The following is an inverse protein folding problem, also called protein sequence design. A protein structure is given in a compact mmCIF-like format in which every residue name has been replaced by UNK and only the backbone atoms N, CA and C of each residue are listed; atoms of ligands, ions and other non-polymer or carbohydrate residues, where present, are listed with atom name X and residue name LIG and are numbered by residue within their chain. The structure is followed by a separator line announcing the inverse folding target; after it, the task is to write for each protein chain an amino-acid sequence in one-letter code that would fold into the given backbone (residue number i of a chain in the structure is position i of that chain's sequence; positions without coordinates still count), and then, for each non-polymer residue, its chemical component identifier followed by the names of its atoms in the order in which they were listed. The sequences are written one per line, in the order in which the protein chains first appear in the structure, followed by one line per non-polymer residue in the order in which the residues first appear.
data_IF_881331731337
#
_entry.id   IF_881331731337
#
_cell.length_a   1.000
_cell.length_b   1.000
_cell.length_c   1.000
_cell.angle_alpha   90.00
_cell.angle_beta   90.00
_cell.angle_gamma   90.00
#
_symmetry.space_group_name_H-M   'P 1'
#
loop_
_entity.id
_entity.type
_entity.pdbx_description
1 polymer ?
#
# COMPACT_ATOMS: atom_id res chain seq x y z
N UNK A 1 14.14 28.97 11.66
CA UNK A 1 13.99 29.78 10.25
C UNK A 1 14.93 30.60 10.03
N UNK A 2 16.34 30.42 9.06
CA UNK A 2 17.49 31.40 8.80
C UNK A 2 16.97 32.79 8.75
N UNK A 3 17.42 33.95 9.36
CA UNK A 3 17.37 35.45 8.74
C UNK A 3 17.64 35.26 7.41
N UNK A 4 18.38 34.63 6.56
CA UNK A 4 18.60 34.86 5.34
C UNK A 4 17.48 34.06 4.33
N UNK A 5 16.39 32.93 5.01
CA UNK A 5 15.87 33.08 4.27
C UNK A 5 14.33 34.01 4.18
N UNK A 6 14.37 34.55 5.51
CA UNK A 6 13.61 35.84 5.82
C UNK A 6 13.70 37.16 4.30
N UNK A 7 14.77 36.98 3.96
CA UNK A 7 15.27 37.99 2.64
C UNK A 7 14.59 36.84 1.68
N UNK A 8 15.40 35.69 1.42
CA UNK A 8 14.41 35.14 0.16
C UNK A 8 12.80 35.72 0.15
N UNK A 9 12.36 35.07 1.23
CA UNK A 9 10.72 35.44 1.39
C UNK A 9 10.41 36.93 1.19
N UNK A 10 10.95 37.73 1.51
CA UNK A 10 10.82 39.13 1.42
C UNK A 10 10.79 39.34 -0.33
N UNK A 11 11.62 38.52 -1.24
CA UNK A 11 11.87 38.70 -2.70
C UNK A 11 11.20 38.05 -3.57
N UNK A 12 10.92 36.81 -2.83
CA UNK A 12 9.57 35.48 -3.44
C UNK A 12 8.63 35.31 -2.44
N UNK A 13 7.57 35.84 -2.44
CA UNK A 13 6.94 35.30 -0.94
C UNK A 13 6.39 33.73 -1.21
N UNK A 14 6.41 33.22 -2.51
CA UNK A 14 6.04 31.80 -2.87
C UNK A 14 6.64 31.07 -2.23
N UNK A 15 8.09 31.43 -2.03
CA UNK A 15 9.05 29.80 -1.36
C UNK A 15 9.07 30.01 -0.03
N UNK A 16 8.19 30.61 1.20
CA UNK A 16 7.76 29.95 2.13
C UNK A 16 6.65 29.04 2.22
N UNK A 17 6.01 28.33 0.96
CA UNK A 17 5.57 27.57 0.71
C UNK A 17 5.56 26.46 0.42
N UNK A 18 7.12 26.44 -0.16
CA UNK A 18 7.97 25.54 -0.31
C UNK A 18 8.66 24.89 0.50
N UNK A 19 9.08 25.95 1.52
CA UNK A 19 9.52 25.72 2.54
C UNK A 19 8.61 25.08 4.06
N UNK A 20 7.29 25.44 3.83
CA UNK A 20 6.49 24.40 4.44
C UNK A 20 6.23 23.31 4.42
N UNK A 21 6.80 23.19 3.48
CA UNK A 21 6.94 21.46 2.64
C UNK A 21 8.10 20.95 3.06
N UNK A 22 9.11 21.57 3.47
CA UNK A 22 10.39 21.19 4.26
C UNK A 22 10.39 20.62 4.83
N UNK A 23 10.34 19.13 5.26
CA UNK A 23 10.55 18.14 6.20
C UNK A 23 11.84 18.10 6.99
N UNK A 24 13.02 18.09 5.61
CA UNK A 24 14.39 17.91 5.86
C UNK A 24 15.51 18.93 6.31
N UNK A 25 14.96 20.22 6.13
CA UNK A 25 16.00 20.93 5.63
C UNK A 25 16.61 21.61 4.51
N UNK A 26 16.33 20.86 3.64
CA UNK A 26 17.10 20.74 1.91
C UNK A 26 16.92 21.70 1.30
N UNK A 27 15.45 22.25 1.54
CA UNK A 27 14.71 23.52 -0.06
C UNK A 27 15.30 24.54 1.15
N UNK A 28 15.56 24.83 2.93
CA UNK A 28 16.27 25.81 3.25
C UNK A 28 17.51 25.91 3.19
N UNK A 29 18.08 25.05 3.06
CA UNK A 29 19.56 24.76 2.31
C UNK A 29 20.01 25.55 1.35
N UNK A 30 18.90 24.96 0.20
CA UNK A 30 19.14 25.43 -1.21
C UNK A 30 18.78 27.11 -1.12
N UNK A 31 17.92 27.62 -0.53
CA UNK A 31 17.33 28.87 -0.22
C UNK A 31 18.70 29.66 0.48
N UNK A 32 18.95 29.41 1.32
CA UNK A 32 20.30 29.70 1.90
C UNK A 32 21.38 30.29 1.44
N UNK A 33 21.85 28.86 0.32
CA UNK A 33 23.01 28.63 -0.52
C UNK A 33 22.79 29.68 -1.77
N UNK A 34 21.37 29.82 -2.22
CA UNK A 34 20.74 31.77 -3.32
C UNK A 34 21.17 32.38 -3.10
N UNK A 35 20.87 32.91 -1.75
CA UNK A 35 20.88 34.04 -1.14
C UNK A 35 22.72 34.51 -0.81
N UNK A 36 23.81 33.69 -0.50
CA UNK A 36 24.76 33.57 -0.27
C UNK A 36 25.65 33.62 -1.56
N UNK A 37 25.33 32.45 -2.48
CA UNK A 37 25.87 32.63 -3.87
C UNK A 37 25.47 34.32 -4.91
N UNK A 38 24.61 34.80 -4.36
CA UNK A 38 24.64 36.30 -4.72
C UNK A 38 24.80 37.63 -4.17
N UNK A 39 25.22 37.68 -3.08
CA UNK A 39 25.70 38.47 -2.19
C UNK A 39 27.28 37.99 -1.76
N UNK A 40 27.60 37.29 -1.70
CA UNK A 40 28.66 36.90 -1.24
C UNK A 40 28.71 37.35 0.07
N UNK A 41 27.63 37.00 1.15
CA UNK A 41 27.56 37.30 2.48
C UNK A 41 27.16 35.84 3.28
N UNK A 42 27.12 35.12 4.32
CA UNK A 42 26.62 34.54 5.06
C UNK A 42 26.28 35.00 6.33
N UNK A 43 25.96 36.23 6.29
CA UNK A 43 25.69 37.33 7.44
C UNK A 43 24.28 37.84 6.73
N UNK A 44 23.15 37.79 7.61
CA UNK A 44 21.80 38.09 7.11
C UNK A 44 21.85 40.23 6.79
N UNK A 45 22.21 40.26 7.65
CA UNK A 45 22.28 42.12 7.62
C UNK A 45 23.43 42.65 6.79
N UNK A 46 24.35 42.06 6.01
CA UNK A 46 25.55 42.40 5.25
C UNK A 46 25.02 41.86 3.68
N UNK A 47 24.14 41.00 3.73
CA UNK A 47 23.76 40.38 2.51
C UNK A 47 22.44 41.36 1.85
N UNK A 48 21.57 41.65 2.74
CA UNK A 48 20.47 43.01 2.73
C UNK A 48 21.04 44.01 2.40
N UNK A 49 21.59 44.51 2.85
CA UNK A 49 22.80 45.81 2.40
C UNK A 49 22.92 46.07 1.26
N UNK A 50 23.71 44.58 0.43
CA UNK A 50 24.30 44.63 -0.84
C UNK A 50 23.05 44.84 -1.59
N UNK A 51 22.03 43.57 -1.40
CA UNK A 51 20.85 43.62 -2.22
C UNK A 51 19.85 45.09 -2.35
N UNK A 52 19.67 46.05 -1.08
CA UNK A 52 19.09 47.07 -0.78
C UNK A 52 19.81 48.54 -2.00
N UNK A 53 21.55 47.96 -1.81
CA UNK A 53 22.23 49.11 -2.27
C UNK A 53 22.43 48.56 -3.70
N UNK A 54 22.16 47.62 -4.90
CA UNK A 54 22.37 46.78 -6.08
C UNK A 54 20.91 46.31 -6.45
N UNK A 55 20.17 47.16 -7.09
CA UNK A 55 18.93 46.56 -7.80
C UNK A 55 19.33 45.91 -9.03
N UNK A 56 20.82 45.32 -9.67
CA UNK A 56 21.05 44.02 -10.47
C UNK A 56 20.90 42.74 -9.56
N UNK A 57 21.76 42.71 -8.63
CA UNK A 57 22.01 41.54 -7.66
C UNK A 57 20.09 40.94 -6.76
N UNK A 58 19.54 42.02 -6.75
CA UNK A 58 17.88 41.88 -6.45
C UNK A 58 16.88 41.30 -7.67
N UNK A 59 16.87 41.30 -8.78
CA UNK A 59 16.76 40.56 -9.66
C UNK A 59 17.16 39.65 -10.00
N UNK A 60 18.73 39.61 -10.03
CA UNK A 60 19.75 38.02 -10.08
C UNK A 60 19.27 37.25 -8.97
N UNK A 61 18.98 37.59 -7.83
CA UNK A 61 18.59 36.58 -6.59
C UNK A 61 17.25 36.52 -7.15
N UNK A 62 15.97 37.04 -7.34
CA UNK A 62 14.70 36.77 -7.62
C UNK A 62 15.06 35.63 -8.73
N UNK A 63 15.56 36.22 -10.04
CA UNK A 63 15.48 35.16 -11.13
C UNK A 63 16.05 33.50 -10.51
N UNK A 64 17.46 33.58 -9.90
CA UNK A 64 17.82 32.28 -9.12
C UNK A 64 16.41 31.63 -8.42
N UNK A 65 15.50 32.24 -7.23
CA UNK A 65 14.53 31.72 -6.74
C UNK A 65 13.33 31.27 -7.54
N UNK A 66 13.24 32.11 -8.29
CA UNK A 66 12.17 31.77 -9.31
C UNK A 66 12.40 30.10 -9.81
N UNK A 67 13.85 30.05 -10.26
CA UNK A 67 14.16 29.01 -10.98
C UNK A 67 14.33 27.85 -9.98
N UNK A 68 14.82 28.23 -8.97
CA UNK A 68 14.38 27.16 -7.91
C UNK A 68 13.01 26.41 -7.29
N UNK A 69 12.12 27.18 -7.24
CA UNK A 69 10.29 27.12 -6.85
C UNK A 69 10.47 26.29 -8.79
N UNK A 70 10.59 26.38 -9.46
CA UNK A 70 10.09 25.67 -10.76
C UNK A 70 11.05 24.43 -10.87
N UNK A 71 12.12 24.05 -10.60
CA UNK A 71 12.59 22.67 -10.17
C UNK A 71 11.95 21.51 -9.17
N UNK A 72 12.15 22.68 -7.91
CA UNK A 72 10.88 21.46 -6.96
C UNK A 72 9.82 21.51 -7.10
N UNK A 73 9.13 22.23 -8.11
CA UNK A 73 7.92 21.77 -8.80
C UNK A 73 7.83 20.94 -9.63
N UNK A 74 9.23 20.42 -10.63
CA UNK A 74 9.35 19.56 -11.67
C UNK A 74 9.31 18.15 -10.95
N UNK A 75 10.30 18.63 -9.62
CA UNK A 75 10.48 17.13 -9.01
C UNK A 75 9.42 16.27 -8.52
N UNK A 76 8.32 17.49 -7.70
CA UNK A 76 7.00 17.09 -7.31
C UNK A 76 6.15 16.49 -8.56
N UNK A 77 6.52 17.03 -9.80
CA UNK A 77 5.26 16.57 -10.95
C UNK A 77 5.86 15.23 -11.31
N UNK A 78 7.24 15.05 -11.09
CA UNK A 78 8.20 13.84 -11.74
C UNK A 78 8.00 13.13 -10.54
N UNK A 79 7.74 12.87 -9.81
CA UNK A 79 7.35 12.14 -8.49
C UNK A 79 5.66 11.33 -8.83
N UNK A 80 4.97 12.51 -8.79
CA UNK A 80 3.37 12.41 -8.71
C UNK A 80 3.60 11.43 -10.03
N UNK A 81 4.32 11.58 -11.58
CA UNK A 81 3.83 11.41 -13.02
C UNK A 81 4.40 9.67 -12.29
N UNK A 82 5.49 9.56 -11.55
CA UNK A 82 6.17 7.84 -10.76
C UNK A 82 5.28 7.29 -10.40
N UNK A 83 4.89 7.59 -9.39
CA UNK A 83 3.59 7.18 -8.86
C UNK A 83 2.66 6.79 -9.57
N UNK A 84 2.28 8.06 -10.56
CA UNK A 84 0.91 7.28 -11.51
C UNK A 84 1.14 6.29 -12.36
N UNK A 85 2.40 6.21 -12.81
CA UNK A 85 2.99 4.91 -13.67
C UNK A 85 3.30 3.72 -12.78
N UNK A 86 4.00 3.78 -11.91
CA UNK A 86 4.22 2.43 -10.84
C UNK A 86 2.55 2.21 -10.93
N UNK A 87 1.34 2.73 -10.30
CA UNK A 87 0.30 2.30 -10.51
C UNK A 87 -0.32 2.00 -11.55
N UNK A 88 -0.13 2.70 -12.57
CA UNK A 88 -0.43 2.33 -14.40
C UNK A 88 -0.31 0.86 -14.36
N UNK A 89 1.69 0.77 -14.10
CA UNK A 89 2.17 -0.66 -14.55
C UNK A 89 1.56 -1.45 -13.65
N UNK A 90 1.23 -1.58 -12.68
CA UNK A 90 1.06 -2.58 -11.49
C UNK A 90 -0.81 -2.77 -11.82
N UNK A 91 -1.71 -1.73 -12.53
CA UNK A 91 -3.00 -2.02 -12.89
C UNK A 91 -2.69 -3.13 -14.46
N UNK A 92 -1.91 -2.20 -15.25
CA UNK A 92 -1.70 -2.83 -16.38
C UNK A 92 -1.23 -4.18 -16.28
N UNK A 93 -0.17 -5.04 -15.27
CA UNK A 93 0.11 -6.37 -15.05
C UNK A 93 -0.95 -7.19 -14.47
N UNK A 94 -2.00 -6.43 -13.89
CA UNK A 94 -3.23 -7.21 -13.40
C UNK A 94 -4.27 -7.50 -14.20
N UNK A 95 -4.07 -6.58 -15.30
CA UNK A 95 -4.91 -6.87 -16.67
C UNK A 95 -4.35 -7.70 -17.56
N UNK A 96 -3.32 -7.46 -17.73
CA UNK A 96 -2.54 -8.34 -19.11
C UNK A 96 -2.34 -9.61 -18.33
N UNK A 97 -2.41 -10.32 -16.83
CA UNK A 97 -2.27 -11.34 -16.30
C UNK A 97 -3.74 -12.12 -16.71
N UNK A 98 -4.74 -11.28 -16.46
CA UNK A 98 -6.40 -11.61 -16.86
C UNK A 98 -6.35 -11.53 -18.44
N UNK A 99 -5.36 -10.72 -18.94
CA UNK A 99 -5.73 -10.97 -20.40
C UNK A 99 -5.21 -11.85 -21.04
N UNK A 100 -3.85 -12.39 -20.93
CA UNK A 100 -3.37 -13.55 -21.55
C UNK A 100 -4.24 -14.60 -21.00
N UNK A 101 -4.38 -15.03 -20.12
CA UNK A 101 -5.29 -15.97 -19.36
C UNK A 101 -6.57 -16.48 -20.82
N UNK A 102 -7.46 -15.49 -20.93
CA UNK A 102 -8.13 -15.16 -22.26
C UNK A 102 -7.94 -15.16 -23.19
N UNK A 103 -6.90 -14.68 -23.71
CA UNK A 103 -6.67 -14.56 -25.09
C UNK A 103 -5.59 -16.22 -25.50
N UNK A 104 -5.04 -17.05 -24.62
CA UNK A 104 -4.69 -18.40 -24.46
C UNK A 104 -5.93 -19.27 -24.76
N UNK A 105 -7.12 -19.07 -24.18
CA UNK A 105 -7.91 -19.50 -24.11
C UNK A 105 -9.36 -19.25 -25.48
N UNK A 106 -9.07 -18.31 -25.66
CA UNK A 106 -9.62 -17.81 -27.16
C UNK A 106 -8.48 -18.51 -28.83
N UNK A 107 -7.49 -18.29 -28.59
CA UNK A 107 -6.61 -19.12 -29.81
C UNK A 107 -6.73 -20.51 -29.36
N UNK A 108 -6.88 -21.20 -28.27
CA UNK A 108 -7.00 -22.70 -28.25
C UNK A 108 -8.79 -22.90 -28.78
N UNK A 109 -9.71 -21.60 -28.50
CA UNK A 109 -11.07 -21.88 -29.00
C UNK A 109 -10.52 -21.97 -30.79
N UNK A 110 -10.45 -21.11 -31.06
CA UNK A 110 -10.12 -20.81 -32.19
C UNK A 110 -9.34 -22.22 -33.37
N UNK A 111 -7.96 -23.02 -32.59
CA UNK A 111 -7.24 -23.41 -33.14
C UNK A 111 -7.44 -24.83 -33.43
N UNK A 112 -9.16 -25.06 -33.67
CA UNK A 112 -9.75 -26.23 -34.22
C UNK A 112 -10.12 -27.52 -33.04
N UNK A 113 -11.29 -28.33 -33.61
CA UNK A 113 -11.74 -28.72 -32.62
C UNK A 113 -11.29 -30.06 -32.06
N UNK A 114 -9.68 -30.65 -31.89
CA UNK A 114 -9.30 -31.45 -31.39
C UNK A 114 -8.01 -30.70 -29.90
N UNK A 115 -8.02 -29.31 -29.86
CA UNK A 115 -7.21 -28.80 -28.99
C UNK A 115 -7.64 -28.28 -27.80
N UNK A 116 -8.67 -28.01 -27.58
CA UNK A 116 -9.77 -26.81 -27.14
C UNK A 116 -9.64 -27.92 -25.52
N UNK A 117 -9.81 -29.26 -25.89
CA UNK A 117 -10.36 -29.95 -24.65
C UNK A 117 -8.91 -30.29 -23.92
N UNK A 118 -7.33 -29.85 -24.28
CA UNK A 118 -6.16 -30.67 -23.95
C UNK A 118 -6.72 -30.41 -22.11
N UNK A 119 -6.41 -28.81 -22.17
CA UNK A 119 -6.16 -28.27 -20.31
C UNK A 119 -7.11 -29.00 -19.28
N UNK A 120 -8.39 -28.84 -19.84
CA UNK A 120 -9.44 -29.29 -19.12
C UNK A 120 -9.29 -31.16 -18.63
N UNK A 121 -9.21 -31.74 -19.57
CA UNK A 121 -8.80 -33.20 -19.56
C UNK A 121 -7.43 -33.78 -18.90
N UNK A 122 -6.36 -33.30 -19.33
CA UNK A 122 -4.79 -32.95 -18.28
C UNK A 122 -4.93 -32.75 -16.97
N UNK A 123 -6.18 -31.88 -16.26
CA UNK A 123 -6.51 -31.45 -15.38
C UNK A 123 -7.38 -32.70 -14.31
N UNK A 124 -8.06 -33.38 -14.70
CA UNK A 124 -8.74 -34.19 -14.56
C UNK A 124 -8.46 -34.92 -14.33
N UNK A 125 -7.38 -35.78 -15.12
CA UNK A 125 -6.29 -36.71 -15.06
C UNK A 125 -6.16 -36.63 -13.93
N UNK A 126 -4.89 -35.44 -13.62
CA UNK A 126 -4.20 -34.64 -12.02
C UNK A 126 -4.79 -34.94 -11.02
N UNK A 127 -6.45 -34.22 -10.83
CA UNK A 127 -7.23 -34.43 -9.94
C UNK A 127 -7.68 -35.66 -9.20
N UNK A 128 -7.61 -36.18 -10.16
CA UNK A 128 -8.54 -38.25 -9.82
C UNK A 128 -7.31 -38.88 -9.52
N UNK A 129 -6.11 -38.57 -10.19
CA UNK A 129 -4.86 -39.11 -9.62
C UNK A 129 -4.08 -39.04 -8.91
N UNK A 130 -4.18 -37.56 -8.43
CA UNK A 130 -4.06 -36.77 -6.55
C UNK A 130 -5.03 -37.95 -5.57
N UNK A 131 -6.31 -37.22 -5.66
CA UNK A 131 -7.34 -37.91 -4.90
C UNK A 131 -7.17 -39.39 -4.75
N UNK A 132 -7.05 -40.28 -5.76
CA UNK A 132 -6.88 -41.73 -5.73
C UNK A 132 -5.55 -42.33 -5.04
N UNK A 133 -4.46 -41.52 -4.81
CA UNK A 133 -3.05 -41.94 -4.50
C UNK A 133 -3.88 -42.02 -3.25
N UNK A 134 -3.89 -40.57 -2.44
CA UNK A 134 -5.22 -40.08 -1.12
C UNK A 134 -5.75 -40.93 -0.65
N UNK A 135 -6.60 -41.48 -1.34
CA UNK A 135 -7.51 -42.23 -0.85
C UNK A 135 -6.89 -43.87 -0.88
N UNK A 136 -6.21 -44.32 -1.58
CA UNK A 136 -5.05 -45.28 -1.13
C UNK A 136 -4.22 -45.26 0.01
N UNK A 137 -3.99 -44.48 0.01
CA UNK A 137 -3.31 -44.35 1.63
C UNK A 137 -3.68 -44.32 2.66
N UNK A 138 -5.40 -43.81 2.41
CA UNK A 138 -6.03 -43.80 3.58
C UNK A 138 -6.48 -44.65 3.88
N UNK A 139 -7.07 -45.35 2.90
CA UNK A 139 -7.58 -46.73 2.79
C UNK A 139 -6.63 -47.73 3.37
N UNK A 140 -5.10 -47.89 3.34
CA UNK A 140 -4.06 -48.77 3.97
C UNK A 140 -3.81 -49.68 2.63
N UNK A 141 -4.10 -49.57 1.39
CA UNK A 141 -3.90 -50.09 0.39
C UNK A 141 -2.55 -50.25 -0.03
N UNK A 142 -1.58 -49.50 0.44
CA UNK A 142 -0.07 -49.53 0.29
C UNK A 142 0.54 -49.73 1.67
N UNK A 143 -0.35 -50.65 2.97
CA UNK A 143 0.73 -50.66 3.86
C UNK A 143 1.35 -51.71 4.35
N UNK A 144 1.32 -52.48 3.02
CA UNK A 144 2.56 -53.85 2.75
C UNK A 144 3.12 -53.82 1.59
N UNK A 145 3.85 -52.76 1.19
CA UNK A 145 4.53 -52.62 -0.20
C UNK A 145 6.28 -52.65 0.29
N UNK A 146 6.91 -52.98 0.07
CA UNK A 146 8.47 -52.90 -0.11
C UNK A 146 8.94 -51.39 0.38
N UNK A 147 9.53 -51.10 1.28
CA UNK A 147 10.33 -49.90 1.40
C UNK A 147 10.94 -49.43 0.60
N UNK A 148 11.12 -49.77 -0.49
CA UNK A 148 11.82 -49.40 -1.65
C UNK A 148 10.54 -48.40 -2.72
N UNK A 149 9.72 -49.48 -2.52
CA UNK A 149 8.64 -49.44 -3.10
C UNK A 149 7.57 -47.77 -2.65
N UNK A 150 7.88 -47.76 -1.27
CA UNK A 150 7.11 -46.67 -0.66
C UNK A 150 8.23 -45.66 -0.84
N UNK A 151 9.32 -45.36 -0.72
CA UNK A 151 10.21 -44.30 -1.47
C UNK A 151 9.55 -43.76 -2.67
N UNK A 152 9.53 -44.66 -3.58
CA UNK A 152 9.24 -43.83 -5.26
C UNK A 152 7.73 -43.69 -5.17
N UNK A 153 6.79 -44.30 -4.40
CA UNK A 153 5.78 -43.53 -4.32
C UNK A 153 5.72 -42.51 -3.46
N UNK A 154 6.53 -41.76 -2.44
CA UNK A 154 6.33 -40.93 -2.07
C UNK A 154 7.01 -39.71 -2.92
N UNK A 155 7.89 -40.25 -3.71
CA UNK A 155 8.78 -39.09 -4.80
C UNK A 155 7.79 -39.01 -6.21
N UNK A 156 7.11 -39.46 -6.09
CA UNK A 156 5.64 -39.68 -7.20
C UNK A 156 4.75 -38.85 -6.81
N UNK A 157 4.44 -38.96 -5.04
CA UNK A 157 3.24 -38.12 -4.73
C UNK A 157 3.49 -36.70 -4.25
N UNK A 158 5.33 -36.46 -4.38
CA UNK A 158 5.80 -35.06 -4.51
C UNK A 158 5.39 -34.33 -5.99
N UNK A 159 5.62 -35.37 -6.44
CA UNK A 159 5.81 -34.35 -7.96
C UNK A 159 3.97 -34.48 -8.51
N UNK A 160 3.20 -35.38 -8.22
CA UNK A 160 2.38 -35.40 -8.39
C UNK A 160 0.92 -34.07 -7.49
N UNK A 161 1.77 -33.69 -6.31
CA UNK A 161 1.53 -32.61 -5.77
C UNK A 161 1.67 -31.48 -6.59
N UNK A 162 3.24 -31.77 -7.22
CA UNK A 162 3.27 -30.22 -7.46
C UNK A 162 2.81 -30.26 -9.18
N UNK A 163 1.94 -31.32 -9.73
CA UNK A 163 1.52 -31.28 -11.12
C UNK A 163 -0.44 -30.51 -10.50
N UNK A 164 -0.52 -30.82 -9.68
CA UNK A 164 -2.06 -30.65 -8.78
C UNK A 164 -1.77 -29.12 -8.74
N UNK A 165 -0.89 -28.62 -7.80
CA UNK A 165 -0.26 -27.23 -7.88
C UNK A 165 -0.16 -26.37 -8.80
N UNK A 166 0.10 -26.54 -10.24
CA UNK A 166 0.16 -26.45 -11.09
C UNK A 166 -0.84 -25.89 -11.62
N UNK A 167 -2.05 -27.41 -11.40
CA UNK A 167 -3.28 -27.26 -12.10
C UNK A 167 -4.05 -25.72 -11.49
N UNK A 168 -3.92 -25.65 -10.15
CA UNK A 168 -4.93 -24.80 -8.97
C UNK A 168 -3.80 -23.98 -10.03
N UNK A 169 -2.72 -23.38 -10.14
CA UNK A 169 -2.06 -21.78 -10.61
C UNK A 169 -2.88 -21.80 -12.10
N UNK A 170 -3.46 -22.66 -13.16
CA UNK A 170 -3.74 -22.49 -14.00
C UNK A 170 -4.92 -22.10 -13.91
N UNK A 171 -6.09 -22.70 -13.25
CA UNK A 171 -7.25 -22.33 -13.23
C UNK A 171 -7.63 -21.45 -12.52
N UNK A 172 -7.14 -20.81 -11.07
CA UNK A 172 -7.30 -20.12 -10.04
C UNK A 172 -6.37 -18.37 -10.75
N UNK A 173 -5.57 -18.54 -11.43
CA UNK A 173 -4.35 -17.45 -12.44
C UNK A 173 -3.31 -17.57 -10.97
N UNK A 174 -2.06 -16.96 -11.64
CA UNK A 174 -0.98 -16.18 -10.93
C UNK A 174 -1.03 -15.37 -10.01
N UNK A 175 -2.04 -15.16 -9.38
CA UNK A 175 -2.79 -14.28 -8.48
C UNK A 175 -1.88 -14.83 -7.25
N UNK A 176 -2.40 -16.29 -6.85
CA UNK A 176 -2.00 -17.10 -6.05
C UNK A 176 -0.05 -17.32 -5.55
N UNK A 177 0.31 -17.07 -7.13
CA UNK A 177 1.82 -17.36 -6.91
C UNK A 177 2.47 -16.52 -7.18
N UNK A 178 2.22 -15.48 -7.28
CA UNK A 178 2.73 -13.66 -7.30
C UNK A 178 2.91 -13.41 -5.61
N UNK A 179 1.67 -13.49 -5.17
CA UNK A 179 1.41 -12.62 -3.49
C UNK A 179 2.15 -13.51 -2.68
N UNK A 180 3.01 -14.92 -2.96
CA UNK A 180 3.04 -15.64 -2.18
C UNK A 180 4.94 -15.27 -2.47
N UNK A 181 5.20 -15.38 -4.05
CA UNK A 181 6.49 -14.52 -4.03
C UNK A 181 6.58 -13.17 -3.65
N UNK A 182 5.76 -12.30 -3.73
CA UNK A 182 5.77 -11.03 -2.99
C UNK A 182 6.03 -10.80 -1.80
N UNK A 183 5.27 -11.44 -1.14
CA UNK A 183 5.20 -12.34 0.30
C UNK A 183 6.75 -12.25 1.10
N UNK A 184 7.48 -13.23 0.03
CA UNK A 184 8.49 -13.91 0.08
C UNK A 184 9.49 -12.77 0.15
N UNK A 185 9.44 -11.91 -0.73
CA UNK A 185 10.36 -10.71 -1.29
C UNK A 185 10.30 -9.61 -0.19
N UNK A 186 9.60 -8.99 -0.02
CA UNK A 186 8.85 -8.24 1.26
C UNK A 186 9.55 -9.03 2.40
N UNK A 187 9.41 -9.70 2.77
CA UNK A 187 10.09 -10.31 4.32
C UNK A 187 11.18 -10.54 3.83
N UNK A 188 12.15 -11.15 2.95
CA UNK A 188 13.52 -10.87 2.34
C UNK A 188 13.77 -9.62 2.91
N UNK A 189 13.36 -8.34 2.20
CA UNK A 189 14.03 -6.77 2.34
C UNK A 189 13.63 -6.58 3.52
N UNK A 190 12.22 -6.64 4.14
CA UNK A 190 12.05 -6.28 6.13
C UNK A 190 13.25 -7.28 6.86
N UNK A 191 13.53 -8.42 6.84
CA UNK A 191 14.97 -8.98 7.08
C UNK A 191 16.35 -8.47 6.91
N UNK A 192 16.48 -7.91 5.31
CA UNK A 192 17.45 -7.16 5.19
C UNK A 192 17.87 -5.69 5.64
N UNK A 193 16.65 -5.26 5.67
CA UNK A 193 16.29 -3.93 6.33
C UNK A 193 16.61 -3.64 7.82
N UNK A 194 15.93 -4.86 8.78
CA UNK A 194 16.34 -5.20 10.02
C UNK A 194 17.71 -5.49 10.10
N UNK A 195 18.73 -6.41 9.82
CA UNK A 195 19.70 -6.09 9.53
C UNK A 195 20.52 -5.22 8.88
N UNK A 196 20.20 -4.14 8.56
CA UNK A 196 21.25 -2.69 8.54
C UNK A 196 20.60 -1.84 9.38
N UNK A 197 19.98 -2.26 10.35
CA UNK A 197 19.33 -1.50 11.43
C UNK A 197 20.25 -2.00 12.89
N UNK A 198 20.57 -3.34 12.65
CA UNK A 198 21.05 -4.30 13.47
C UNK A 198 22.71 -4.16 13.15
N UNK A 199 23.43 -4.13 12.47
CA UNK A 199 25.10 -3.19 12.02
C UNK A 199 25.10 -2.50 13.07
N UNK A 200 25.87 -2.99 13.92
CA UNK A 200 26.59 -1.75 15.22
C UNK A 200 27.33 -1.31 14.00
N UNK A 201 27.01 0.52 14.87
CA UNK A 201 27.74 1.82 14.02
C UNK A 201 29.52 1.60 14.50
N UNK A 202 29.80 1.26 13.59
CA UNK A 202 31.35 1.26 13.95
C UNK A 202 32.16 2.27 14.72
N UNK A 203 32.39 2.82 15.36
CA UNK A 203 32.91 4.22 16.56
C UNK A 203 33.48 4.77 15.28
N UNK A 204 33.26 5.73 15.18
CA UNK A 204 33.39 6.94 14.62
C UNK A 204 34.63 7.76 15.20
N UNK A 205 35.04 8.43 14.10
CA UNK A 205 36.58 8.73 14.91
C UNK A 205 36.54 10.15 15.51
N UNK A 206 37.23 9.50 17.11
CA UNK A 206 36.80 10.81 18.50
C UNK A 206 37.43 12.00 17.58
N UNK A 207 37.37 13.36 18.15
CA UNK A 207 37.53 14.51 17.57
C UNK A 207 39.22 14.68 18.45
N UNK A 208 40.38 14.84 17.73
CA UNK A 208 41.85 14.78 17.76
C UNK A 208 42.13 16.46 18.02
N UNK A 209 42.42 16.79 19.11
CA UNK A 209 42.48 17.89 19.25
C UNK A 209 44.12 18.74 18.96
N UNK A 210 44.14 19.49 18.16
CA UNK A 210 44.76 19.82 16.80
C UNK A 210 46.15 20.82 18.10
N UNK A 211 47.36 20.01 18.49
CA UNK A 211 48.54 20.45 18.97
C UNK A 211 49.85 19.74 18.23
N UNK A 212 50.29 20.69 17.56
CA UNK A 212 51.38 20.46 17.23
C UNK A 212 52.30 21.22 18.03
N UNK A 213 54.15 20.53 18.04
CA UNK A 213 54.48 20.84 16.86
C UNK A 213 55.80 19.80 16.85
N UNK A 214 56.25 19.68 15.30
CA UNK A 214 57.94 19.67 15.24
C UNK A 214 58.17 18.05 14.83
N UNK A 215 57.91 17.55 13.56
CA UNK A 215 59.44 17.16 13.03
C UNK A 215 60.21 15.97 13.01
N UNK A 216 60.52 15.15 11.75
CA UNK A 216 61.76 13.99 11.39
C UNK A 216 61.02 12.82 11.83
N UNK A 217 61.50 11.56 11.51
CA UNK A 217 62.46 11.43 10.28
C UNK A 217 62.44 9.62 9.98
N UNK A 218 62.32 9.25 8.86
CA UNK A 218 62.64 9.15 7.26
C UNK A 218 61.97 8.10 6.65
N UNK A 219 62.72 8.18 5.36
CA UNK A 219 62.90 7.01 4.19
C UNK A 219 62.16 5.44 4.32
N UNK A 220 61.90 4.27 3.77
CA UNK A 220 62.44 4.55 1.89
C UNK A 220 61.40 3.68 0.87
N UNK A 221 62.12 3.28 0.04
CA UNK A 221 61.42 2.69 -1.16
C UNK A 221 61.27 1.38 -1.18
N UNK A 222 59.91 0.77 -1.75
CA UNK A 222 59.32 0.15 -2.95
C UNK A 222 59.85 -0.96 -3.36
N UNK A 223 59.39 -1.49 -4.41
CA UNK A 223 58.69 -0.89 -5.89
C UNK A 223 58.28 -2.28 -6.55
N UNK A 224 57.36 -2.06 -7.69
CA UNK A 224 56.66 -2.92 -8.53
C UNK A 224 55.77 -4.54 -8.67
N UNK A 225 55.03 -4.95 -9.02
CA UNK A 225 54.66 -6.28 -9.06
C UNK A 225 53.19 -6.48 -9.88
N UNK A 226 52.59 -6.96 -10.75
CA UNK A 226 51.59 -7.39 -11.95
C UNK A 226 51.24 -8.18 -11.65
N UNK A 227 50.24 -8.52 -12.27
CA UNK A 227 49.71 -9.52 -13.64
C UNK A 227 49.18 -11.11 -12.91
N UNK A 228 47.31 -11.44 -12.90
CA UNK A 228 47.42 -12.88 -13.11
C UNK A 228 47.15 -13.95 -12.14
N UNK A 229 46.38 -14.78 -12.26
CA UNK A 229 46.53 -16.14 -11.82
C UNK A 229 45.13 -16.90 -11.68
N UNK A 230 44.54 -17.77 -12.19
CA UNK A 230 43.53 -18.14 -12.58
C UNK A 230 43.11 -19.81 -11.90
N UNK A 231 41.68 -20.19 -11.37
CA UNK A 231 41.13 -21.95 -11.63
C UNK A 231 41.60 -22.48 -10.55
N UNK A 232 40.51 -23.04 -9.89
CA UNK A 232 39.91 -24.26 -9.53
C UNK A 232 40.65 -25.15 -8.51
N UNK A 233 39.51 -26.84 -8.23
CA UNK A 233 39.70 -27.44 -7.04
C UNK A 233 38.28 -27.21 -5.70
N UNK A 234 36.89 -27.59 -6.11
CA UNK A 234 36.57 -29.00 -6.43
C UNK A 234 37.43 -29.43 -5.24
N UNK A 235 35.77 -30.44 -4.80
CA UNK A 235 35.97 -32.16 -4.17
C UNK A 235 35.71 -32.71 -2.58
N UNK A 236 34.64 -32.91 -2.35
CA UNK A 236 34.02 -33.81 -1.07
C UNK A 236 34.52 -33.61 0.23
N UNK A 237 33.76 -34.34 1.23
CA UNK A 237 32.42 -34.64 1.44
C UNK A 237 32.12 -35.20 3.27
N UNK A 238 31.46 -35.60 3.69
CA UNK A 238 30.96 -36.17 4.76
C UNK A 238 29.92 -35.81 5.48
N UNK A 239 28.69 -37.40 5.57
CA UNK A 239 27.42 -37.01 6.63
C UNK A 239 28.55 -38.16 7.80
N UNK A 240 27.79 -38.24 9.06
CA UNK A 240 27.80 -38.62 10.52
C UNK A 240 26.66 -38.35 11.17
N UNK A 241 26.09 -38.89 11.70
CA UNK A 241 24.93 -38.62 12.56
C UNK A 241 25.00 -39.20 14.02
N UNK A 242 24.39 -38.82 14.82
CA UNK A 242 23.11 -39.45 15.90
C UNK A 242 23.76 -38.36 17.13
N UNK A 243 22.67 -39.07 18.09
CA UNK A 243 22.96 -38.93 19.62
C UNK A 243 22.29 -37.32 20.15
N UNK A 244 21.17 -37.65 20.44
CA UNK A 244 20.21 -37.13 21.76
C UNK A 244 20.99 -37.93 22.80
N UNK A 245 20.61 -37.38 24.15
CA UNK A 245 19.96 -37.92 24.93
C UNK A 245 19.05 -36.90 26.08
N UNK A 246 18.73 -37.06 27.24
CA UNK A 246 17.38 -36.54 27.79
C UNK A 246 17.60 -36.05 28.86
N UNK A 247 16.74 -34.77 29.77
CA UNK A 247 16.69 -34.19 31.03
C UNK A 247 18.34 -33.52 31.34
N UNK A 248 17.77 -32.33 32.19
CA UNK A 248 17.59 -32.47 33.35
C UNK A 248 17.04 -30.99 34.28
N UNK A 249 15.78 -30.81 35.12
CA UNK A 249 15.52 -30.29 35.97
C UNK A 249 14.85 -28.47 35.02
N UNK A 250 13.55 -27.80 35.23
CA UNK A 250 12.94 -27.04 34.48
C UNK A 250 13.42 -25.90 35.70
N UNK A 251 12.99 -24.28 34.78
CA UNK A 251 12.99 -23.45 35.33
C UNK A 251 11.78 -22.50 34.82
N UNK A 252 10.65 -22.08 35.62
CA UNK A 252 9.85 -21.18 35.62
C UNK A 252 10.30 -19.49 35.24
N UNK A 253 10.04 -19.47 33.88
CA UNK A 253 10.19 -17.98 33.45
C UNK A 253 8.83 -17.74 32.09
N UNK A 254 8.45 -16.69 33.44
CA UNK A 254 7.12 -15.32 33.15
C UNK A 254 7.41 -14.47 31.91
N UNK A 255 7.27 -15.19 30.52
CA UNK A 255 7.51 -14.49 29.20
C UNK A 255 7.02 -13.46 28.86
N UNK A 256 6.60 -12.46 29.73
CA UNK A 256 5.71 -11.01 29.73
C UNK A 256 6.20 -10.22 29.27
N UNK A 257 6.34 -10.50 27.97
CA UNK A 257 7.28 -9.57 27.26
C UNK A 257 6.64 -9.61 25.40
N UNK A 258 5.30 -10.30 25.60
CA UNK A 258 4.57 -9.37 24.53
C UNK A 258 4.32 -8.02 25.06
N UNK A 259 5.46 -7.19 25.32
CA UNK A 259 5.16 -5.77 25.64
C UNK A 259 4.79 -4.71 24.49
N UNK A 260 3.65 -4.29 24.75
CA UNK A 260 2.43 -3.54 23.72
C UNK A 260 3.89 -2.43 23.14
N UNK A 261 4.13 -2.89 21.62
CA UNK A 261 4.08 -1.87 21.15
C UNK A 261 4.04 0.00 21.36
N UNK A 262 4.59 0.56 21.60
CA UNK A 262 4.34 1.72 22.34
C UNK A 262 3.19 2.70 21.31
N UNK A 263 1.88 3.14 22.38
CA UNK A 263 1.36 3.79 21.82
C UNK A 263 1.40 4.65 20.93
N UNK A 264 1.08 4.23 19.24
CA UNK A 264 1.23 5.18 18.64
C UNK A 264 0.04 6.37 18.48
N UNK A 265 -0.15 7.39 18.62
CA UNK A 265 -1.23 8.13 18.56
C UNK A 265 -1.49 7.71 17.19
N UNK A 266 -2.65 8.00 16.61
CA UNK A 266 -2.83 6.97 15.07
C UNK A 266 -2.71 8.38 14.15
N UNK A 267 -1.84 7.98 13.23
CA UNK A 267 -1.45 8.97 12.32
C UNK A 267 -2.65 9.95 11.90
N UNK A 268 -2.61 11.22 12.16
CA UNK A 268 -3.49 12.01 11.87
C UNK A 268 -4.27 12.45 10.25
N UNK A 269 -4.91 12.06 9.77
CA UNK A 269 -5.31 12.09 8.48
C UNK A 269 -5.46 13.70 7.84
N UNK A 270 -4.45 13.94 6.59
CA UNK A 270 -4.19 15.42 6.26
C UNK A 270 -5.66 15.18 5.67
N UNK A 271 -6.14 16.72 6.03
CA UNK A 271 -7.03 17.31 5.19
C UNK A 271 -7.02 17.75 3.65
N UNK A 272 -8.05 17.21 3.15
CA UNK A 272 -7.80 17.40 1.47
C UNK A 272 -9.26 17.77 1.04
N UNK A 273 -8.44 18.48 -0.57
CA UNK A 273 -7.51 18.87 -1.32
C UNK A 273 -7.35 20.33 -0.14
N UNK A 274 -5.52 20.31 -0.49
CA UNK A 274 -4.98 21.41 0.53
C UNK A 274 -5.72 22.92 -0.36
N UNK A 275 -5.89 23.87 1.01
CA UNK A 275 -6.36 25.09 0.62
C UNK A 275 -7.99 24.98 0.85
N UNK A 276 -9.00 24.25 0.18
CA UNK A 276 -10.29 24.53 -0.10
C UNK A 276 -10.29 22.38 1.18
N UNK A 277 -10.12 22.10 2.16
CA UNK A 277 -10.69 21.11 2.02
C UNK A 277 -12.08 20.32 2.39
N UNK A 278 -12.43 19.37 2.38
CA UNK A 278 -13.78 18.77 2.32
C UNK A 278 -13.95 18.53 4.19
N UNK A 279 -14.76 18.56 4.52
CA UNK A 279 -14.91 18.49 5.74
C UNK A 279 -15.12 17.22 6.40
N UNK A 280 -14.22 16.67 7.36
CA UNK A 280 -14.78 14.96 7.64
C UNK A 280 -16.19 15.37 8.17
N UNK A 281 -16.45 13.82 7.96
CA UNK A 281 -17.88 13.59 7.92
C UNK A 281 -17.59 13.37 9.51
N UNK A 282 -18.73 13.16 9.93
CA UNK A 282 -19.01 13.36 11.60
C UNK A 282 -20.34 13.17 11.91
N UNK A 283 -20.93 12.32 12.71
CA UNK A 283 -21.62 11.79 13.45
C UNK A 283 -22.13 11.98 15.22
N UNK A 284 -23.06 12.11 15.75
CA UNK A 284 -23.13 12.51 17.35
C UNK A 284 -23.24 11.35 17.81
N UNK A 285 -23.70 9.82 16.90
CA UNK A 285 -24.02 8.50 17.15
C UNK A 285 -22.41 7.91 18.33
N UNK A 286 -22.69 7.83 19.05
CA UNK A 286 -21.19 7.56 20.03
C UNK A 286 -20.04 6.27 19.01
N UNK A 287 -19.04 6.35 19.17
CA UNK A 287 -18.52 5.71 18.38
C UNK A 287 -18.30 3.70 18.94
N UNK A 288 -18.71 3.63 20.00
CA UNK A 288 -19.23 2.55 20.80
C UNK A 288 -20.64 1.74 20.11
N UNK A 289 -21.58 2.69 19.09
CA UNK A 289 -22.97 2.31 18.83
C UNK A 289 -22.51 2.13 17.16
N UNK A 290 -21.33 2.32 16.89
CA UNK A 290 -20.97 2.23 15.56
C UNK A 290 -20.34 0.85 14.84
N UNK A 291 -20.71 0.46 13.99
CA UNK A 291 -20.13 -0.72 13.30
C UNK A 291 -19.27 -0.58 12.01
N UNK A 292 -18.13 -1.37 12.22
CA UNK A 292 -17.68 -1.58 10.59
C UNK A 292 -18.43 -2.05 9.55
N UNK A 293 -18.03 -1.15 7.97
CA UNK A 293 -19.35 -1.44 7.03
C UNK A 293 -19.31 -2.73 6.32
N UNK A 294 -17.61 -3.33 6.63
CA UNK A 294 -17.61 -4.92 6.07
C UNK A 294 -17.52 -5.82 6.92
N UNK A 295 -18.15 -6.79 6.48
CA UNK A 295 -17.66 -8.24 7.21
C UNK A 295 -16.90 -8.81 5.86
N UNK A 296 -15.66 -9.02 6.25
CA UNK A 296 -14.80 -9.79 5.92
C UNK A 296 -13.49 -10.48 6.09
N UNK A 297 -12.98 -11.58 5.54
CA UNK A 297 -11.92 -12.70 6.10
C UNK A 297 -10.31 -11.78 5.57
N UNK A 298 -10.54 -10.86 5.25
CA UNK A 298 -9.45 -10.40 4.32
C UNK A 298 -8.19 -9.36 5.51
N UNK A 299 -6.78 -9.81 5.83
CA UNK A 299 -5.85 -9.19 6.84
C UNK A 299 -6.13 -7.77 6.84
N UNK A 300 -6.44 -7.29 5.68
CA UNK A 300 -6.49 -5.28 5.31
C UNK A 300 -8.27 -5.34 5.90
N UNK A 301 -8.93 -6.39 6.11
CA UNK A 301 -10.35 -5.08 6.45
C UNK A 301 -10.74 -4.37 6.90
N UNK A 302 -9.54 -4.01 8.51
CA UNK A 302 -9.86 -2.57 8.78
C UNK A 302 -9.03 -1.76 8.30
N UNK A 303 -8.29 -1.77 6.72
CA UNK A 303 -7.11 -0.58 6.58
C UNK A 303 -8.16 0.36 6.21
N UNK A 304 -8.04 1.57 6.43
CA UNK A 304 -8.39 2.70 6.33
C UNK A 304 -7.81 3.48 5.21
N UNK A 305 -7.37 3.47 4.29
CA UNK A 305 -6.55 4.17 3.00
C UNK A 305 -6.32 5.85 3.34
N UNK A 306 -5.08 6.72 3.42
CA UNK A 306 -5.29 7.88 3.37
C UNK A 306 -3.87 8.30 3.74
N UNK A 307 -3.41 9.55 3.42
CA UNK A 307 -2.05 10.43 3.68
C UNK A 307 -2.31 11.04 4.86
N UNK A 308 -1.19 10.80 5.38
CA UNK A 308 -1.22 11.36 7.09
C UNK A 308 -0.64 13.21 7.10
N UNK A 309 -0.69 13.61 7.97
CA UNK A 309 -0.36 14.74 7.87
C UNK A 309 1.17 15.10 7.80
N UNK A 310 1.74 14.16 8.23
CA UNK A 310 3.22 14.38 7.71
C UNK A 310 4.07 13.16 6.73
N UNK A 311 2.99 13.61 5.13
CA UNK A 311 3.34 12.73 3.71
C UNK A 311 2.71 11.27 3.73
N UNK A 312 2.67 10.81 4.69
CA UNK A 312 2.94 9.25 4.84
C UNK A 312 1.68 8.72 4.24
N UNK A 313 1.93 7.83 3.57
CA UNK A 313 0.83 6.61 2.59
C UNK A 313 0.40 5.67 3.42
N UNK A 314 -0.48 5.77 4.71
CA UNK A 314 -1.57 3.90 4.71
C UNK A 314 -2.51 3.82 3.97
N UNK A 315 -2.14 2.59 4.17
CA UNK A 315 -3.27 1.90 3.09
C UNK A 315 -2.47 2.10 1.35
N UNK A 316 -3.18 1.84 0.58
CA UNK A 316 -3.19 2.12 -0.99
C UNK A 316 -3.55 3.66 -1.66
N UNK A 317 -2.75 3.87 -2.64
CA UNK A 317 -2.89 5.47 -3.17
C UNK A 317 -3.97 5.58 -3.67
N UNK A 318 -4.32 4.41 -4.60
CA UNK A 318 -5.76 4.60 -5.34
C UNK A 318 -7.05 4.43 -4.60
N UNK A 319 -7.14 4.07 -3.43
CA UNK A 319 -8.16 3.61 -2.93
C UNK A 319 -8.36 5.07 -1.76
N UNK A 320 -7.62 5.62 -1.28
CA UNK A 320 -7.93 6.89 -0.54
C UNK A 320 -8.67 8.22 -0.74
N UNK A 321 -9.83 8.72 -0.22
CA UNK A 321 -10.13 9.85 -0.67
C UNK A 321 -9.59 11.01 -1.34
N UNK A 322 -9.84 11.39 -2.36
CA UNK A 322 -9.53 12.48 -3.63
C UNK A 322 -7.97 11.48 -3.66
N UNK A 323 -7.99 10.33 -4.17
CA UNK A 323 -7.20 9.36 -4.99
C UNK A 323 -7.70 10.19 -6.42
N UNK A 324 -6.71 10.49 -7.47
CA UNK A 324 -6.24 10.43 -8.82
C UNK A 324 -7.34 9.15 -9.38
N UNK A 325 -8.73 9.61 -10.31
CA UNK A 325 -9.17 8.65 -11.39
C UNK A 325 -8.48 9.00 -12.72
N UNK A 326 -8.51 8.13 -13.61
CA UNK A 326 -8.79 8.37 -15.10
C UNK A 326 -7.68 9.61 -15.27
N UNK A 327 -6.46 9.51 -14.60
CA UNK A 327 -5.10 10.19 -15.29
C UNK A 327 -4.95 11.49 -14.39
N UNK A 328 -6.44 11.56 -13.22
CA UNK A 328 -6.72 13.08 -13.03
C UNK A 328 -7.80 13.56 -13.59
N UNK A 329 -8.41 12.99 -14.52
CA UNK A 329 -9.71 13.57 -14.97
C UNK A 329 -10.89 13.28 -13.91
N UNK A 330 -11.27 12.82 -12.83
CA UNK A 330 -11.67 12.97 -11.50
C UNK A 330 -11.30 12.52 -10.59
N UNK A 331 -12.17 13.26 -9.54
CA UNK A 331 -11.15 12.73 -8.40
C UNK A 331 -12.42 11.88 -7.63
N UNK A 332 -11.29 11.07 -6.76
CA UNK A 332 -12.12 9.83 -5.55
C UNK A 332 -12.79 10.35 -4.80
N UNK A 333 -14.47 10.90 -4.96
CA UNK A 333 -15.11 10.92 -3.79
C UNK A 333 -15.57 9.78 -2.63
N UNK A 334 -15.27 9.18 -3.01
CA UNK A 334 -14.94 8.23 -1.58
C UNK A 334 -13.94 7.25 -1.56
N UNK A 335 -14.30 6.73 -0.66
CA UNK A 335 -12.88 5.37 -0.16
C UNK A 335 -13.24 3.62 -0.27
N UNK A 336 -12.37 3.34 -0.95
CA UNK A 336 -12.48 2.05 -1.31
C UNK A 336 -11.96 0.62 -0.43
N UNK A 337 -13.10 0.98 -0.03
CA UNK A 337 -12.68 -0.54 1.91
C UNK A 337 -12.42 -1.51 1.06
N UNK A 338 -11.59 -2.75 1.87
CA UNK A 338 -11.01 -4.05 0.66
C UNK A 338 -12.23 -4.96 1.54
N UNK A 339 -12.53 -6.06 0.18
CA UNK A 339 -13.32 -7.18 0.34
C UNK A 339 -13.44 -7.74 -0.55
N UNK A 340 -13.83 -8.86 -0.66
CA UNK A 340 -14.18 -9.77 -1.38
C UNK A 340 -15.68 -9.69 -2.58
N UNK A 341 -15.58 -10.30 -3.54
CA UNK A 341 -16.90 -11.04 -4.41
C UNK A 341 -17.68 -11.24 -3.62
N UNK A 342 -19.12 -10.87 -2.81
CA UNK A 342 -19.68 -11.72 -1.74
C UNK A 342 -19.74 -11.47 -0.79
N UNK A 343 -18.72 -11.28 0.09
CA UNK A 343 -18.38 -10.64 1.10
C UNK A 343 -20.13 -9.60 1.97
N UNK A 344 -20.42 -9.68 3.46
CA UNK A 344 -21.27 -8.49 3.99
C UNK A 344 -21.22 -7.36 4.11
N UNK A 345 -21.94 -6.38 3.58
CA UNK A 345 -22.45 -5.24 3.76
C UNK A 345 -23.19 -4.58 4.90
N UNK A 346 -22.36 -3.76 5.59
CA UNK A 346 -23.33 -3.71 6.95
C UNK A 346 -23.15 -2.18 7.37
N UNK A 347 -24.49 -2.17 7.90
CA UNK A 347 -25.14 -0.85 8.01
C UNK A 347 -24.05 0.19 9.21
N UNK A 348 -23.32 1.18 9.52
CA UNK A 348 -22.31 1.74 10.05
C UNK A 348 -23.04 2.07 11.84
N UNK A 349 -24.60 2.55 11.22
CA UNK A 349 -25.33 3.47 11.90
C UNK A 349 -26.94 2.67 11.93
N UNK A 350 -27.41 3.23 12.94
CA UNK A 350 -29.22 2.99 13.25
C UNK A 350 -29.13 4.27 11.71
N UNK A 351 -30.43 4.28 11.05
CA UNK A 351 -30.69 5.19 9.88
C UNK A 351 -32.03 4.21 9.53
N UNK A 352 -32.57 4.94 8.20
CA UNK A 352 -33.22 4.58 6.94
C UNK A 352 -32.71 4.66 5.85
N UNK A 353 -32.78 3.47 4.96
CA UNK A 353 -32.55 3.64 3.33
C UNK A 353 -33.08 4.30 2.49
N UNK A 354 -32.31 5.61 1.98
CA UNK A 354 -33.42 6.88 1.15
C UNK A 354 -33.11 6.33 -0.50
N UNK A 355 -31.79 5.53 -0.58
CA UNK A 355 -32.32 5.17 -2.72
C UNK A 355 -31.45 3.81 -2.32
N UNK A 356 -31.47 2.94 -3.68
CA UNK A 356 -31.05 2.03 -4.04
C UNK A 356 -31.03 2.06 -5.77
N UNK A 357 -29.34 2.41 -6.21
CA UNK A 357 -29.97 2.61 -7.95
C UNK A 357 -28.96 1.62 -8.26
N UNK A 358 -28.69 1.24 -9.94
CA UNK A 358 -27.10 0.89 -10.32
C UNK A 358 -26.59 2.28 -11.16
N UNK A 359 -25.38 2.23 -10.72
CA UNK A 359 -24.06 3.37 -11.27
C UNK A 359 -22.83 3.30 -11.62
N UNK A 360 -22.17 1.76 -11.44
CA UNK A 360 -21.23 1.48 -11.95
C UNK A 360 -20.96 0.10 -13.03
N UNK A 361 -20.81 -0.04 -13.82
CA UNK A 361 -20.64 -1.79 -14.75
C UNK A 361 -19.07 -1.97 -14.57
N UNK A 362 -18.83 -3.19 -13.89
CA UNK A 362 -18.15 -4.07 -13.02
C UNK A 362 -17.31 -4.31 -14.64
N UNK A 363 -15.92 -4.24 -14.43
CA UNK A 363 -14.87 -4.93 -15.04
C UNK A 363 -15.25 -6.77 -15.92
N UNK A 364 -16.31 -7.24 -15.17
CA UNK A 364 -17.24 -8.51 -15.27
C UNK A 364 -18.51 -8.64 -15.99
N UNK A 365 -18.52 -7.25 -16.33
CA UNK A 365 -19.74 -6.83 -17.40
C UNK A 365 -21.00 -6.60 -16.43
N UNK A 366 -21.10 -7.40 -14.80
CA UNK A 366 -22.19 -7.19 -13.92
C UNK A 366 -22.55 -5.58 -13.60
N UNK A 367 -24.09 -5.32 -13.32
CA UNK A 367 -23.86 -3.90 -12.55
C UNK A 367 -23.84 -3.97 -11.34
N UNK A 368 -23.33 -2.71 -10.71
CA UNK A 368 -22.97 -2.31 -8.92
C UNK A 368 -23.42 -1.39 -8.62
N UNK A 369 -24.38 -1.33 -7.57
CA UNK A 369 -24.97 -0.19 -7.50
C UNK A 369 -24.90 0.65 -5.97
N UNK A 370 -25.54 1.73 -6.05
CA UNK A 370 -25.41 2.29 -5.21
C UNK A 370 -26.63 2.00 -4.09
N UNK A 371 -25.95 2.00 -2.63
CA UNK A 371 -27.41 2.13 -1.67
C UNK A 371 -26.76 3.03 -0.51
N UNK A 372 -27.82 4.24 -0.44
CA UNK A 372 -27.91 5.64 0.19
C UNK A 372 -28.84 5.19 1.84
N UNK A 373 -27.86 5.25 2.82
CA UNK A 373 -29.03 5.18 4.00
C UNK A 373 -28.63 6.30 4.85
N UNK A 374 -29.52 7.46 5.35
CA UNK A 374 -29.52 8.51 6.19
C UNK A 374 -29.63 7.97 7.77
N UNK A 375 -28.40 8.47 8.31
CA UNK A 375 -28.63 8.64 9.77
C UNK A 375 -28.71 9.91 10.65
N UNK A 376 -28.10 9.80 11.62
CA UNK A 376 -28.38 10.96 12.34
C UNK A 376 -27.98 12.18 12.18
N UNK A 377 -26.70 12.40 11.15
CA UNK A 377 -26.42 13.88 10.65
C UNK A 377 -25.62 13.76 9.11
N UNK A 378 -25.41 12.52 8.51
CA UNK A 378 -25.12 12.11 7.17
C UNK A 378 -26.19 10.77 6.72
N UNK A 379 -25.42 11.36 5.29
CA UNK A 379 -25.83 9.98 4.54
C UNK A 379 -24.78 9.11 4.28
N UNK A 380 -24.38 8.48 4.25
CA UNK A 380 -23.68 6.88 3.31
C UNK A 380 -24.17 6.28 2.13
N UNK A 381 -23.19 6.58 0.86
CA UNK A 381 -23.20 5.67 0.06
C UNK A 381 -22.42 4.19 0.68
N UNK A 382 -23.52 3.28 0.39
CA UNK A 382 -22.16 1.49 0.68
C UNK A 382 -22.42 1.16 -0.75
N UNK A 383 -21.76 2.30 -1.84
CA UNK A 383 -21.37 1.96 -3.06
C UNK A 383 -20.66 0.50 -3.17
N UNK A 384 -21.03 0.09 -4.73
CA UNK A 384 -20.58 -1.20 -5.26
C UNK A 384 -21.21 -2.65 -4.50
N UNK A 385 -22.30 -2.19 -4.34
CA UNK A 385 -23.27 -3.40 -3.64
C UNK A 385 -23.65 -4.21 -4.52
N UNK A 386 -24.24 -5.01 -4.56
CA UNK A 386 -24.54 -6.54 -5.44
C UNK A 386 -25.98 -6.18 -5.88
N UNK A 387 -26.73 -6.23 -7.21
CA UNK A 387 -28.11 -5.96 -7.60
C UNK A 387 -28.99 -6.45 -7.05
N UNK A 388 -28.45 -8.01 -6.47
CA UNK A 388 -29.54 -8.79 -5.54
C UNK A 388 -30.12 -8.53 -3.97
N UNK A 389 -28.87 -7.59 -3.35
CA UNK A 389 -28.56 -7.17 -2.42
C UNK A 389 -30.22 -6.59 -2.02
N UNK A 390 -30.88 -5.85 -2.32
CA UNK A 390 -32.06 -5.90 -2.25
C UNK A 390 -33.22 -6.72 -1.59
N UNK A 391 -33.04 -8.05 -2.41
CA UNK A 391 -34.16 -8.97 -2.16
C UNK A 391 -33.52 -10.01 -1.27
N UNK A 392 -32.31 -10.09 -1.25
CA UNK A 392 -31.27 -11.37 -0.41
C UNK A 392 -31.88 -10.60 0.82
N UNK A 393 -31.65 -9.39 1.41
CA UNK A 393 -32.01 -8.80 2.86
C UNK A 393 -33.28 -8.24 3.38
N UNK A 394 -34.18 -8.48 1.53
CA UNK A 394 -35.79 -8.44 2.10
C UNK A 394 -36.32 -7.15 2.42
N UNK A 395 -35.79 -5.93 2.20
CA UNK A 395 -35.75 -4.20 2.27
C UNK A 395 -36.50 -3.41 1.24
N UNK A 396 -36.64 -2.50 1.29
CA UNK A 396 -37.01 -1.55 0.50
C UNK A 396 -36.60 -0.02 0.91
N UNK A 397 -36.88 0.74 -0.24
CA UNK A 397 -36.12 2.02 0.05
C UNK A 397 -37.49 2.44 1.45
N UNK A 398 -36.75 3.36 2.00
CA UNK A 398 -37.77 3.73 2.85
C UNK A 398 -37.70 2.70 4.45
N UNK A 399 -37.12 1.93 4.54
CA UNK A 399 -37.08 1.14 5.23
C UNK A 399 -35.57 1.43 6.33
N UNK A 400 -35.88 1.59 8.06
CA UNK A 400 -35.17 1.04 8.61
C UNK A 400 -33.96 0.10 9.15
N UNK A 401 -32.43 0.69 9.29
CA UNK A 401 -31.63 -0.03 9.70
C UNK A 401 -31.46 -0.01 10.94
N UNK A 402 -30.65 -0.62 11.19
CA UNK A 402 -29.74 -1.24 13.04
C UNK A 402 -28.15 -0.74 12.56
N UNK A 403 -27.55 -0.23 13.41
CA UNK A 403 -26.03 -0.26 13.37
C UNK A 403 -25.83 -1.95 13.47
N UNK A 404 -24.74 -2.48 12.69
CA UNK A 404 -24.54 -3.82 12.34
C UNK A 404 -25.24 -4.58 11.89
N UNK A 405 -26.21 -4.53 10.89
CA UNK A 405 -27.63 -5.18 10.64
C UNK A 405 -26.90 -5.40 8.97
N UNK A 406 -26.88 -6.16 8.81
CA UNK A 406 -26.51 -6.62 7.20
C UNK A 406 -27.33 -6.06 6.36
N UNK A 407 -26.81 -5.28 5.39
CA UNK A 407 -28.22 -4.45 4.39
C UNK A 407 -27.28 -4.63 2.71
N UNK A 408 -26.41 -5.68 2.41
CA UNK A 408 -26.29 -5.56 1.27
C UNK A 408 -24.58 -6.67 1.10
N UNK A 409 -24.75 -7.76 -0.35
CA UNK A 409 -22.95 -8.06 -0.80
C UNK A 409 -22.42 -7.18 -1.48
N UNK A 410 -21.08 -7.17 -1.38
CA UNK A 410 -20.00 -6.87 -2.65
C UNK A 410 -20.46 -7.15 -3.59
N UNK A 411 -20.39 -6.61 -5.01
CA UNK A 411 -20.45 -6.52 -5.92
C UNK A 411 -18.99 -7.51 -7.08
N UNK A 412 -19.34 -7.55 -8.25
CA UNK A 412 -18.19 -7.64 -9.48
C UNK A 412 -16.90 -7.17 -8.82
N UNK A 413 -16.93 -6.25 -7.97
CA UNK A 413 -15.56 -5.58 -7.71
C UNK A 413 -14.67 -5.69 -7.02
N UNK A 414 -15.18 -6.77 -5.89
CA UNK A 414 -14.02 -6.71 -4.74
C UNK A 414 -13.88 -5.55 -4.05
N UNK A 415 -14.59 -4.46 -3.77
CA UNK A 415 -14.29 -3.62 -2.81
C UNK A 415 -15.92 -3.24 -2.09
N UNK A 416 -15.86 -2.21 -1.26
CA UNK A 416 -17.00 -1.09 -0.91
C UNK A 416 -16.29 -0.12 -0.97
N UNK A 417 -17.78 0.79 -1.86
CA UNK A 417 -16.89 2.01 -2.25
C UNK A 417 -17.81 3.10 -1.13
N UNK A 418 -17.23 3.49 -0.11
CA UNK A 418 -17.75 4.07 0.84
C UNK A 418 -17.48 5.37 0.16
N UNK A 419 -18.56 6.22 0.60
CA UNK A 419 -19.06 7.98 0.39
C UNK A 419 -19.81 8.53 1.43
N UNK A 420 -19.68 9.69 1.75
CA UNK A 420 -20.00 10.35 3.19
C UNK A 420 -20.61 11.68 2.39
N UNK A 421 -22.28 11.63 3.11
CA UNK A 421 -22.82 13.22 2.19
C UNK A 421 -23.53 13.64 3.51
N UNK A 422 -23.71 15.24 3.80
CA UNK A 422 -24.59 16.01 4.65
C UNK A 422 -25.96 15.47 4.44
N UNK A 423 -26.61 15.55 5.39
CA UNK A 423 -28.59 14.76 5.68
C UNK A 423 -29.34 15.43 4.19
N UNK A 424 -29.50 14.87 3.96
CA UNK A 424 -31.26 14.99 2.83
C UNK A 424 -30.92 14.83 1.45
N UNK A 425 -29.14 14.40 1.12
CA UNK A 425 -28.95 13.81 0.03
C UNK A 425 -28.90 12.28 -0.34
N UNK A 426 -29.83 12.23 -1.20
CA UNK A 426 -30.86 10.79 -2.15
C UNK A 426 -29.97 10.23 -3.45
N UNK A 427 -28.93 10.96 -3.86
CA UNK A 427 -27.91 10.10 -4.84
C UNK A 427 -26.53 10.97 -4.37
N UNK A 428 -25.54 10.10 -5.40
CA UNK A 428 -24.18 10.54 -5.12
C UNK A 428 -23.62 11.44 -5.87
N UNK A 429 -22.74 12.74 -5.98
CA UNK A 429 -22.45 13.78 -6.44
C UNK A 429 -20.72 13.17 -6.86
N UNK A 430 -20.63 13.77 -7.81
CA UNK A 430 -19.27 13.56 -9.01
C UNK A 430 -18.45 14.69 -8.91
N UNK A 431 -17.28 15.09 -8.88
CA UNK A 431 -16.10 15.83 -8.67
C UNK A 431 -15.17 15.55 -9.77
N UNK A 432 -15.02 16.46 -10.57
CA UNK A 432 -14.34 16.81 -11.36
C UNK A 432 -13.12 17.87 -11.23
N UNK A 433 -11.74 17.84 -11.40
CA UNK A 433 -10.86 19.01 -11.25
C UNK A 433 -10.89 20.20 -12.51
N UNK A 434 -10.74 21.73 -11.55
CA UNK A 434 -11.64 22.71 -12.26
C UNK A 434 -13.14 23.13 -12.38
N UNK A 435 -13.64 22.04 -11.09
CA UNK A 435 -15.12 22.21 -11.17
C UNK A 435 -15.61 22.78 -9.37
N UNK A 436 -15.93 23.50 -8.82
CA UNK A 436 -16.93 23.31 -7.86
C UNK A 436 -16.72 22.06 -7.16
N UNK A 437 -16.40 22.14 -5.56
CA UNK A 437 -16.90 21.02 -4.98
C UNK A 437 -17.97 20.59 -4.36
N UNK A 438 -18.85 19.87 -4.69
CA UNK A 438 -19.77 19.09 -3.82
C UNK A 438 -20.27 19.45 -2.41
N UNK A 439 -21.28 20.39 -2.03
CA UNK A 439 -21.64 21.15 -1.19
C UNK A 439 -22.28 19.95 -0.64
N UNK A 440 -22.51 18.91 -0.44
CA UNK A 440 -22.94 17.71 0.46
C UNK A 440 -21.71 16.89 0.62
N UNK A 441 -20.44 17.05 -0.40
CA UNK A 441 -19.98 16.11 0.32
C UNK A 441 -18.82 16.03 1.21
N UNK A 442 -18.87 15.11 2.22
CA UNK A 442 -17.85 14.86 3.46
C UNK A 442 -17.22 13.93 3.08
N UNK A 443 -15.62 14.02 3.79
CA UNK A 443 -14.57 12.73 3.87
C UNK A 443 -14.57 12.35 4.80
N UNK A 444 -14.73 10.87 4.36
CA UNK A 444 -14.98 9.55 5.66
C UNK A 444 -14.35 9.11 5.91
N UNK A 445 -12.65 9.49 6.13
CA UNK A 445 -12.07 9.20 6.34
C UNK A 445 -11.64 9.13 7.85
N UNK A 446 -11.58 10.26 8.94
CA UNK A 446 -11.75 10.33 10.16
C UNK A 446 -12.98 9.72 10.66
N UNK A 447 -14.13 9.20 10.17
CA UNK A 447 -15.50 8.57 10.70
C UNK A 447 -14.95 7.14 10.53
N UNK A 448 -13.98 6.74 9.59
CA UNK A 448 -13.89 5.10 9.67
C UNK A 448 -12.67 5.10 10.38
N UNK A 449 -11.91 6.32 10.67
CA UNK A 449 -10.73 5.44 11.76
C UNK A 449 -10.84 5.51 13.33
N UNK A 450 -12.13 6.24 13.64
CA UNK A 450 -12.61 6.23 14.71
C UNK A 450 -13.29 4.82 14.78
N UNK A 451 -13.70 4.21 14.21
CA UNK A 451 -14.80 2.99 14.20
C UNK A 451 -13.85 1.66 13.86
N UNK A 452 -12.40 2.03 13.01
CA UNK A 452 -11.71 1.10 12.65
C UNK A 452 -10.83 0.82 13.91
N UNK A 453 -10.78 0.95 15.55
CA UNK A 453 -9.44 1.40 16.19
C UNK A 453 -10.08 -0.27 16.85
N UNK A 454 -8.87 -0.75 17.48
CA UNK A 454 -8.64 -1.77 17.70
C UNK A 454 -9.23 -2.53 19.54
N UNK A 455 -9.78 -1.47 19.90
CA UNK A 455 -10.42 -1.70 21.30
C UNK A 455 -12.09 -1.99 21.78
N UNK A 456 -12.07 -3.26 20.65
CA UNK A 456 -13.13 -3.52 20.67
C UNK A 456 -13.54 -5.03 20.08
N UNK A 457 -12.81 -5.86 19.91
CA UNK A 457 -12.77 -7.22 20.48
C UNK A 457 -12.93 -7.71 21.59
N UNK A 458 -14.06 -7.91 22.33
CA UNK A 458 -14.83 -8.64 23.50
C UNK A 458 -15.98 -9.77 23.15
#
# INVERSE_FOLDING_TARGET
MSPLIAIAAAIVPEILRRLATDETGAIGEQIEAAVNNVTGESDAIAAKQKLDASPPLTEQLRVQLANLDLEIHKADLAAEVKASTSDLAYNALQLNSTENARQLLIELADASKSTSYTPPVLSYIVVIGFFGVLFAAATGALSGLPPQTLQIIHLLFGALTAAFATVLNFWLGSSFGSRRKDATIAATESVQQIRRLDEPVGPGPAPTQNSGPASRVSLEKGSIGQVHGNRTGIIASGESAENLPEDDQGKEIDDDRVKSSLSVLPAMPKQVPEGNPVPFAQSRTPVANRAWPVSTTLASAHVVSFQTVSGEMVGASGRRFLASRNGGARFHVGLDLYANQGDEVIACEDGRIVNYYPFYRTSKGDMSYALLVAHADLVINYGEVAETSRRQFGWSVGDKVRAGQKIGTISGTAMLHFETYRSGTTANERWLPGKARPNALLNPTLYLLEIASPARQV
#
